data_IF_728437104449
#
_entry.id   IF_728437104449
#
_cell.length_a   1.000
_cell.length_b   1.000
_cell.length_c   1.000
_cell.angle_alpha   90.00
_cell.angle_beta   90.00
_cell.angle_gamma   90.00
#
_symmetry.space_group_name_H-M   'P 1'
#
loop_
_entity.id
_entity.type
_entity.pdbx_description
1 polymer ?
#
# COMPACT_ATOMS: atom_id res chain seq x y z
N UNK A 1 -3.55 -4.68 15.07
CA UNK A 1 -4.78 -3.64 14.56
C UNK A 1 -3.73 -2.74 13.22
N UNK A 2 -4.08 -2.95 12.14
CA UNK A 2 -3.08 -1.94 10.55
C UNK A 2 -3.02 -1.08 10.86
N UNK A 3 -1.79 -0.56 11.23
CA UNK A 3 -1.40 0.68 11.30
C UNK A 3 -1.97 1.85 9.80
N UNK A 4 -3.06 1.81 9.47
CA UNK A 4 -3.44 1.94 8.32
C UNK A 4 -3.08 4.26 8.15
N UNK A 5 -3.30 4.15 9.32
CA UNK A 5 -2.89 5.83 9.11
C UNK A 5 -1.88 6.36 8.97
N UNK A 6 -0.18 5.40 8.83
CA UNK A 6 0.64 5.57 8.43
C UNK A 6 1.03 5.53 7.09
N UNK A 7 0.24 3.96 6.44
CA UNK A 7 0.49 3.67 5.41
C UNK A 7 0.61 4.82 4.29
N UNK A 8 -0.08 6.01 3.75
CA UNK A 8 -0.22 6.59 2.53
C UNK A 8 1.42 7.45 2.80
N UNK A 9 2.30 7.83 3.86
CA UNK A 9 2.75 8.50 3.83
C UNK A 9 4.12 7.59 3.87
N UNK A 10 4.39 6.29 4.04
CA UNK A 10 5.17 5.21 4.39
C UNK A 10 5.70 4.76 2.74
N UNK A 11 4.13 4.25 2.20
CA UNK A 11 3.97 4.13 0.61
C UNK A 11 4.33 5.44 -0.07
N UNK A 12 4.52 6.27 -0.40
CA UNK A 12 4.94 7.62 -0.73
C UNK A 12 6.22 7.42 -0.91
N UNK A 13 7.02 7.54 0.01
CA UNK A 13 8.20 7.49 0.35
C UNK A 13 8.49 6.26 -0.07
N UNK A 14 8.12 5.01 0.24
CA UNK A 14 8.64 3.85 -0.87
C UNK A 14 8.75 3.98 -2.29
N UNK A 15 7.65 4.75 -2.67
CA UNK A 15 7.71 4.69 -4.15
C UNK A 15 8.74 6.21 -4.20
N UNK A 16 9.18 7.30 -4.01
CA UNK A 16 9.90 8.05 -3.81
C UNK A 16 11.37 7.68 -4.21
N UNK A 17 11.48 6.06 -3.12
CA UNK A 17 12.62 5.82 -3.69
C UNK A 17 12.22 4.25 -4.42
N UNK A 18 11.93 4.22 -5.37
CA UNK A 18 11.96 3.53 -6.51
C UNK A 18 10.76 2.28 -6.39
N UNK A 19 10.14 2.07 -5.68
CA UNK A 19 9.19 0.89 -5.76
C UNK A 19 8.21 1.28 -6.49
N UNK A 20 8.09 0.12 -7.45
CA UNK A 20 6.67 0.62 -8.28
C UNK A 20 5.06 0.43 -7.39
N UNK A 21 4.30 0.83 -8.76
CA UNK A 21 3.16 0.50 -8.29
C UNK A 21 2.87 -0.89 -8.49
N UNK A 22 3.31 -2.01 -9.28
CA UNK A 22 3.03 -3.29 -9.44
C UNK A 22 3.58 -3.50 -8.21
N UNK A 23 5.20 -3.46 -7.98
CA UNK A 23 5.52 -3.99 -6.51
C UNK A 23 4.75 -3.94 -5.21
N UNK A 24 4.35 -2.53 -5.37
CA UNK A 24 3.56 -2.39 -4.15
C UNK A 24 2.18 -2.89 -4.00
N UNK A 25 1.41 -3.42 -5.26
CA UNK A 25 0.71 -4.08 -5.24
C UNK A 25 0.62 -5.65 -5.02
N UNK A 26 1.46 -6.05 -5.44
CA UNK A 26 2.14 -7.82 -4.72
C UNK A 26 2.33 -7.88 -3.47
N UNK A 27 2.78 -6.55 -3.00
CA UNK A 27 3.18 -6.84 -1.58
C UNK A 27 1.74 -6.85 -0.67
N UNK A 28 1.06 -6.11 -1.02
CA UNK A 28 -0.52 -6.07 -0.68
C UNK A 28 -0.87 -7.65 -0.85
N UNK A 29 -0.97 -7.86 -1.87
CA UNK A 29 -1.18 -9.28 -2.36
C UNK A 29 -0.42 -10.42 -1.52
N UNK A 30 0.63 -10.49 -1.16
CA UNK A 30 1.57 -11.14 -0.38
C UNK A 30 0.76 -11.37 0.74
N UNK A 31 0.78 -9.87 1.31
CA UNK A 31 -0.31 -9.75 2.84
C UNK A 31 -1.17 -10.26 3.36
N UNK A 32 -2.04 -10.44 2.26
CA UNK A 32 -3.23 -11.12 2.50
C UNK A 32 -3.23 -12.69 3.02
N UNK A 33 -2.44 -13.20 2.76
CA UNK A 33 -2.02 -14.53 3.26
C UNK A 33 -1.22 -14.47 4.70
N UNK A 34 -0.38 -13.63 4.86
CA UNK A 34 0.43 -13.43 6.21
C UNK A 34 -0.22 -12.65 7.18
N UNK A 35 -1.02 -11.32 6.79
CA UNK A 35 -2.06 -10.09 7.49
C UNK A 35 -3.29 -10.33 7.92
N UNK A 36 -3.63 -11.06 6.81
CA UNK A 36 -4.79 -11.59 6.56
C UNK A 36 -5.93 -10.74 6.09
N UNK A 37 -7.31 -11.42 5.37
CA UNK A 37 -8.00 -10.10 4.69
C UNK A 37 -8.24 -8.99 5.18
N UNK A 38 -8.81 -8.80 6.13
CA UNK A 38 -9.01 -7.70 7.10
C UNK A 38 -8.07 -6.56 7.14
N UNK A 39 -7.25 -6.87 7.31
CA UNK A 39 -5.79 -5.67 7.23
C UNK A 39 -5.63 -5.48 6.14
N UNK A 40 -5.27 -6.22 5.04
CA UNK A 40 -4.86 -5.68 3.10
C UNK A 40 -6.52 -5.27 3.02
N UNK A 41 -7.61 -5.60 3.07
CA UNK A 41 -8.46 -4.25 2.77
C UNK A 41 -8.61 -2.87 3.43
N UNK A 42 -8.53 -3.18 4.49
CA UNK A 42 -8.28 -1.95 5.22
C UNK A 42 -7.03 -0.48 4.28
N UNK A 43 -6.30 -1.73 4.24
CA UNK A 43 -4.58 -0.98 3.15
C UNK A 43 -5.67 0.08 2.00
N UNK A 44 -6.35 -1.13 1.50
CA UNK A 44 -6.47 -0.97 -0.10
C UNK A 44 -7.03 0.91 -0.39
N UNK A 45 -7.77 1.40 0.57
CA UNK A 45 -7.90 2.48 -0.26
C UNK A 45 -7.07 3.78 0.03
N UNK A 46 -6.24 3.45 1.51
CA UNK A 46 -5.12 4.36 1.72
C UNK A 46 -3.71 4.56 0.61
N UNK A 47 -3.75 3.01 0.03
CA UNK A 47 -2.71 2.53 -0.97
C UNK A 47 -3.35 3.19 -2.55
N UNK A 48 -4.65 3.22 -2.70
CA UNK A 48 -5.09 3.56 -4.00
C UNK A 48 -4.85 5.25 -3.84
N UNK A 49 -5.31 5.42 -3.14
CA UNK A 49 -5.10 7.48 -2.67
C UNK A 49 -3.72 7.77 -3.36
N UNK A 50 -2.57 7.00 -2.37
CA UNK A 50 -1.37 7.52 -2.86
C UNK A 50 -1.14 7.60 -4.13
N UNK A 51 -1.65 6.10 -5.24
CA UNK A 51 -1.47 6.01 -6.92
C UNK A 51 -2.15 7.14 -7.35
N UNK A 52 -3.61 7.28 -7.04
CA UNK A 52 -4.19 8.81 -8.09
C UNK A 52 -3.35 10.08 -7.76
N UNK A 53 -2.64 9.89 -6.77
CA UNK A 53 -2.23 11.23 -6.37
C UNK A 53 -1.24 11.56 -7.26
N UNK A 54 -0.03 10.42 -7.60
CA UNK A 54 1.07 10.30 -8.40
C UNK A 54 1.28 10.83 -10.33
N UNK A 55 1.62 11.22 -10.75
CA UNK A 55 1.76 11.44 -11.99
C UNK A 55 1.97 9.98 -12.31
N UNK A 56 1.46 9.83 -14.11
CA UNK A 56 1.31 8.43 -14.62
C UNK A 56 3.23 8.54 -15.25
#
# INVERSE_FOLDING_TARGET
>A
SGQVAQLSAHLSRAMDNGLTKSEASEALTHLLFYAGWPNVFSAIPAAKDVFEKRPR
#
